data_IF_959826641073
#
_entry.id   IF_959826641073
#
_cell.length_a   1.000
_cell.length_b   1.000
_cell.length_c   1.000
_cell.angle_alpha   90.00
_cell.angle_beta   90.00
_cell.angle_gamma   90.00
#
_symmetry.space_group_name_H-M   'P 1'
#
loop_
_entity.id
_entity.type
_entity.pdbx_description
1 polymer ?
#
# COMPACT_ATOMS: atom_id res chain seq x y z
N UNK A 1 29.68 -4.05 19.66
CA UNK A 1 28.98 -3.50 20.93
C UNK A 1 27.71 -2.32 20.35
N UNK A 2 28.11 -1.23 20.01
CA UNK A 2 27.21 -0.37 19.26
C UNK A 2 25.42 -0.70 18.59
N UNK A 3 25.14 -1.48 18.21
CA UNK A 3 23.75 -2.22 17.29
C UNK A 3 23.41 -2.51 18.77
N UNK A 4 24.16 -3.24 19.42
CA UNK A 4 22.82 -4.04 20.90
C UNK A 4 22.42 -2.53 21.83
N UNK A 5 22.56 -1.69 22.00
CA UNK A 5 22.38 -0.69 22.48
C UNK A 5 21.49 -0.10 22.12
N UNK A 6 20.95 0.09 20.88
CA UNK A 6 20.01 0.70 19.68
C UNK A 6 18.88 -0.39 20.27
N UNK A 7 19.05 -1.43 20.15
CA UNK A 7 17.93 -2.41 19.93
C UNK A 7 17.03 -2.16 21.47
N UNK A 8 17.76 -2.11 22.25
CA UNK A 8 17.06 -2.25 23.57
C UNK A 8 16.42 -1.06 24.24
N UNK A 9 16.80 0.44 23.42
CA UNK A 9 16.41 2.00 23.44
C UNK A 9 14.98 1.79 23.00
N UNK A 10 15.04 0.56 21.73
CA UNK A 10 13.96 0.93 20.92
C UNK A 10 12.44 -0.02 21.56
N UNK A 11 13.41 -1.06 22.28
CA UNK A 11 12.06 -1.63 23.10
C UNK A 11 11.52 -1.17 23.91
N UNK A 12 12.36 -0.11 24.80
CA UNK A 12 11.97 0.47 26.06
C UNK A 12 11.06 1.52 25.80
N UNK A 13 10.82 2.30 24.55
CA UNK A 13 9.69 3.07 23.94
C UNK A 13 8.44 2.72 23.93
N UNK A 14 7.99 1.36 23.62
CA UNK A 14 7.06 0.46 23.24
C UNK A 14 6.33 0.16 24.65
N UNK A 15 6.72 0.27 25.83
CA UNK A 15 5.95 -0.03 27.03
C UNK A 15 5.57 1.54 27.43
N UNK A 16 4.75 2.26 26.17
CA UNK A 16 3.54 3.64 27.37
C UNK A 16 2.60 2.73 28.23
N UNK A 17 2.64 3.26 29.27
CA UNK A 17 1.61 2.08 30.39
C UNK A 17 0.20 3.50 29.88
N UNK A 18 -0.64 2.21 29.48
CA UNK A 18 -1.85 2.34 28.82
C UNK A 18 -2.77 2.95 30.28
N UNK A 19 -2.48 4.69 30.78
CA UNK A 19 -3.03 5.70 31.42
C UNK A 19 -3.92 5.17 31.84
N UNK A 20 -4.40 4.55 32.65
CA UNK A 20 -5.79 4.26 33.84
C UNK A 20 -6.19 5.28 34.04
N UNK A 21 -7.41 5.51 33.29
CA UNK A 21 -8.32 6.58 33.82
C UNK A 21 -9.05 6.76 34.93
N UNK A 22 -8.33 8.07 35.35
CA UNK A 22 -8.70 8.05 36.77
C UNK A 22 -9.84 9.40 36.88
N UNK A 23 -10.69 9.03 38.02
CA UNK A 23 -11.74 9.84 38.02
C UNK A 23 -11.65 11.47 38.83
N UNK A 24 -10.83 12.22 38.09
CA UNK A 24 -10.86 13.25 38.50
C UNK A 24 -11.96 14.27 39.22
N UNK A 25 -13.30 14.35 38.87
CA UNK A 25 -14.33 15.12 39.63
C UNK A 25 -14.29 14.83 41.06
N UNK A 26 -14.53 15.55 42.03
CA UNK A 26 -14.34 15.18 43.14
C UNK A 26 -15.92 15.22 43.68
N UNK A 27 -17.07 15.36 43.17
CA UNK A 27 -18.45 15.16 43.16
C UNK A 27 -18.66 13.50 43.18
N UNK A 28 -17.88 13.24 41.96
CA UNK A 28 -17.94 11.79 41.41
C UNK A 28 -17.42 10.70 42.32
N UNK A 29 -15.77 11.26 42.74
CA UNK A 29 -15.37 10.88 43.70
C UNK A 29 -16.22 10.47 45.23
N UNK A 30 -16.44 11.38 45.96
CA UNK A 30 -17.99 11.13 46.52
C UNK A 30 -18.91 10.47 46.41
N UNK A 31 -19.44 10.00 45.37
CA UNK A 31 -20.41 9.11 45.07
C UNK A 31 -19.93 8.16 45.18
N UNK A 32 -18.58 7.94 44.79
CA UNK A 32 -17.88 6.25 44.87
C UNK A 32 -17.77 6.07 45.92
N UNK A 33 -16.90 6.79 46.96
CA UNK A 33 -16.96 6.45 47.79
C UNK A 33 -18.05 6.32 48.74
N UNK A 34 -19.52 6.92 49.05
CA UNK A 34 -20.13 6.58 50.01
C UNK A 34 -21.02 5.28 49.32
N UNK A 35 -20.63 5.02 47.87
CA UNK A 35 -21.24 3.75 47.42
C UNK A 35 -20.79 2.72 47.90
N UNK A 36 -19.41 3.15 48.03
CA UNK A 36 -18.03 1.87 48.56
C UNK A 36 -18.96 2.02 50.37
N UNK A 37 -18.82 2.69 51.31
CA UNK A 37 -19.90 2.88 52.39
C UNK A 37 -20.92 2.17 52.08
N UNK A 38 -21.68 1.79 51.25
CA UNK A 38 -22.90 1.32 51.22
C UNK A 38 -24.10 2.61 51.62
N UNK A 39 -23.68 3.46 51.91
CA UNK A 39 -24.63 5.08 51.87
C UNK A 39 -25.24 5.24 50.54
N UNK A 40 -26.35 4.58 50.22
CA UNK A 40 -26.95 4.75 48.74
C UNK A 40 -27.95 5.85 49.23
N UNK A 41 -28.09 6.42 49.38
CA UNK A 41 -28.75 7.80 49.45
C UNK A 41 -27.78 9.24 48.95
N UNK A 42 -26.49 8.80 49.94
CA UNK A 42 -25.16 9.80 49.27
C UNK A 42 -24.90 9.57 48.14
N UNK A 43 -24.79 8.39 48.19
CA UNK A 43 -24.15 8.04 46.59
C UNK A 43 -25.19 8.27 45.59
N UNK A 44 -26.42 8.01 45.47
CA UNK A 44 -27.63 8.69 44.77
C UNK A 44 -27.99 10.47 44.55
N UNK A 45 -27.30 11.10 45.50
CA UNK A 45 -27.50 12.29 45.34
C UNK A 45 -26.08 13.11 44.93
N UNK A 46 -25.13 12.12 45.39
CA UNK A 46 -23.79 12.95 44.99
C UNK A 46 -23.49 12.83 42.71
N UNK A 47 -23.94 11.14 43.10
CA UNK A 47 -23.77 10.72 41.49
C UNK A 47 -24.79 11.40 40.72
N UNK A 48 -26.19 12.11 40.86
CA UNK A 48 -26.98 12.84 40.17
C UNK A 48 -25.95 14.21 40.20
N UNK A 49 -25.49 14.51 41.24
CA UNK A 49 -25.07 16.65 41.39
C UNK A 49 -24.13 16.20 40.36
N UNK A 50 -23.11 14.91 40.80
CA UNK A 50 -21.98 15.05 39.61
C UNK A 50 -22.49 14.92 37.25
N UNK A 51 -23.56 14.83 37.66
CA UNK A 51 -24.01 14.77 35.79
C UNK A 51 -24.30 15.96 35.62
N UNK A 52 -24.98 16.64 36.41
CA UNK A 52 -24.91 18.17 36.14
C UNK A 52 -23.69 19.07 35.91
N UNK A 53 -22.33 18.70 36.29
CA UNK A 53 -21.00 19.06 36.32
C UNK A 53 -20.41 18.70 35.16
N UNK A 54 -19.83 19.33 34.70
CA UNK A 54 -18.51 19.20 33.47
C UNK A 54 -17.82 17.61 33.42
N UNK A 55 -18.33 16.46 32.94
CA UNK A 55 -17.74 15.38 33.15
C UNK A 55 -17.00 15.10 31.60
N UNK A 56 -16.32 14.42 31.76
CA UNK A 56 -15.56 13.63 30.83
C UNK A 56 -16.49 12.26 30.52
N UNK A 57 -16.63 11.81 29.27
CA UNK A 57 -17.09 10.68 28.85
C UNK A 57 -17.49 9.46 29.61
N UNK A 58 -16.00 9.25 30.22
CA UNK A 58 -15.09 8.24 30.85
C UNK A 58 -16.17 8.09 32.26
N UNK A 59 -15.88 9.50 33.06
CA UNK A 59 -16.38 10.46 33.81
C UNK A 59 -18.11 10.05 33.95
N UNK A 60 -18.62 10.56 33.08
CA UNK A 60 -20.35 9.95 33.08
C UNK A 60 -20.49 8.89 32.71
N UNK A 61 -19.82 7.92 32.38
CA UNK A 61 -20.34 6.48 31.77
C UNK A 61 -20.19 6.05 33.48
N UNK A 62 -19.30 6.18 34.54
CA UNK A 62 -18.68 5.93 36.02
C UNK A 62 -19.74 6.51 36.84
N UNK A 63 -20.40 7.70 36.49
CA UNK A 63 -21.70 8.32 37.55
C UNK A 63 -23.04 7.38 36.77
N UNK A 64 -23.19 7.22 35.80
CA UNK A 64 -24.33 5.90 35.21
C UNK A 64 -24.55 4.70 36.05
N UNK A 65 -22.85 4.32 35.88
CA UNK A 65 -22.50 2.83 36.74
C UNK A 65 -22.89 3.12 38.01
N UNK A 66 -22.24 3.62 38.73
CA UNK A 66 -22.79 4.27 40.29
C UNK A 66 -24.38 4.34 40.87
N UNK A 67 -24.85 4.98 39.64
CA UNK A 67 -26.52 5.13 39.76
C UNK A 67 -26.76 3.78 39.83
N UNK A 68 -26.52 2.99 38.38
CA UNK A 68 -27.06 1.62 38.23
C UNK A 68 -27.33 0.63 39.49
N UNK A 69 -25.55 0.70 40.28
CA UNK A 69 -25.25 -0.12 41.06
C UNK A 69 -26.30 0.07 42.36
N UNK A 70 -26.31 1.70 42.70
CA UNK A 70 -27.05 2.52 43.80
C UNK A 70 -28.84 1.66 43.33
N UNK A 71 -29.07 2.09 42.12
CA UNK A 71 -30.28 1.96 42.41
C UNK A 71 -31.02 0.54 42.10
N UNK A 72 -29.65 -0.39 41.92
CA UNK A 72 -29.82 -1.94 42.14
C UNK A 72 -30.16 -2.26 43.61
N UNK A 73 -29.08 -2.11 44.25
CA UNK A 73 -28.97 -1.99 46.01
C UNK A 73 -30.39 -1.45 46.78
N UNK A 74 -30.95 -0.32 46.26
CA UNK A 74 -32.17 -0.22 46.41
C UNK A 74 -33.72 -0.22 45.69
N UNK A 75 -33.50 -1.67 45.22
CA UNK A 75 -34.56 -2.35 44.46
C UNK A 75 -35.25 -2.02 44.01
N UNK A 76 -35.12 -0.75 42.96
CA UNK A 76 -35.13 0.05 42.05
C UNK A 76 -34.82 -0.11 40.64
N UNK A 77 -35.32 -1.67 40.29
CA UNK A 77 -34.53 -2.05 39.11
C UNK A 77 -34.76 -1.25 37.59
N UNK A 78 -36.53 -0.57 37.38
CA UNK A 78 -36.27 -0.03 36.52
C UNK A 78 -35.61 0.98 36.14
N UNK A 79 -35.01 1.67 37.12
CA UNK A 79 -34.09 2.74 37.04
C UNK A 79 -32.90 2.75 36.84
N UNK A 80 -32.44 1.09 37.76
CA UNK A 80 -30.80 0.80 37.39
C UNK A 80 -30.66 0.57 35.82
N UNK A 81 -31.74 0.22 35.15
CA UNK A 81 -31.96 -0.34 33.84
C UNK A 81 -31.55 0.71 32.98
N UNK A 82 -32.62 1.73 33.09
CA UNK A 82 -31.88 3.27 32.66
C UNK A 82 -30.74 3.84 33.28
N UNK A 83 -30.41 3.60 33.91
CA UNK A 83 -28.69 4.05 34.32
C UNK A 83 -28.17 3.27 33.63
N UNK A 84 -27.91 1.65 33.00
CA UNK A 84 -27.14 0.95 32.18
C UNK A 84 -27.04 1.03 31.17
N UNK A 85 -28.49 1.56 30.17
CA UNK A 85 -28.50 2.06 29.08
C UNK A 85 -27.70 2.95 29.06
N UNK A 86 -27.34 3.82 29.89
CA UNK A 86 -26.85 5.42 29.54
C UNK A 86 -24.84 4.66 29.38
N UNK A 87 -24.99 3.71 30.65
CA UNK A 87 -23.17 3.27 30.12
C UNK A 87 -23.38 2.26 29.12
N UNK A 88 -23.75 1.63 28.71
CA UNK A 88 -24.11 1.05 27.37
C UNK A 88 -23.93 1.90 26.17
N UNK A 89 -24.62 3.03 26.22
CA UNK A 89 -24.18 3.97 25.25
C UNK A 89 -22.87 4.74 25.20
N UNK A 90 -22.32 4.86 26.32
CA UNK A 90 -21.15 5.67 26.37
C UNK A 90 -19.99 4.67 26.32
N UNK A 91 -20.10 3.75 26.71
CA UNK A 91 -19.19 2.76 27.18
C UNK A 91 -19.47 1.17 26.13
N UNK A 92 -19.95 1.50 25.16
CA UNK A 92 -20.32 -0.47 24.61
C UNK A 92 -19.48 -1.55 25.22
N UNK A 93 -18.20 -1.64 25.42
CA UNK A 93 -17.35 -2.20 25.47
C UNK A 93 -17.28 -2.70 27.46
N UNK A 94 -18.37 -2.02 28.09
CA UNK A 94 -18.25 -2.34 29.74
C UNK A 94 -18.48 -3.62 29.61
N UNK A 95 -18.05 -4.38 30.20
CA UNK A 95 -18.73 -5.49 31.24
C UNK A 95 -18.66 -5.63 32.55
N UNK A 96 -19.70 -6.22 33.04
CA UNK A 96 -19.66 -6.49 34.54
C UNK A 96 -19.19 -7.43 35.22
N UNK A 97 -18.20 -7.68 35.52
CA UNK A 97 -17.54 -8.89 36.72
C UNK A 97 -18.58 -9.47 37.19
N UNK A 98 -19.20 -10.89 36.83
CA UNK A 98 -20.24 -11.40 37.61
C UNK A 98 -19.76 -12.20 39.13
N UNK A 99 -18.45 -11.81 39.60
CA UNK A 99 -17.77 -12.11 41.11
C UNK A 99 -17.95 -11.18 41.82
N UNK A 100 -17.90 -9.64 41.24
CA UNK A 100 -17.82 -8.64 41.58
C UNK A 100 -19.06 -7.70 41.71
N UNK A 101 -19.99 -8.27 41.15
CA UNK A 101 -21.56 -7.57 40.73
C UNK A 101 -22.56 -8.52 41.66
N UNK A 102 -23.60 -7.65 42.12
CA UNK A 102 -24.70 -8.45 42.48
C UNK A 102 -25.38 -8.81 41.56
N UNK A 103 -26.16 -10.22 41.81
CA UNK A 103 -27.14 -10.55 41.15
C UNK A 103 -28.38 -9.40 40.19
N UNK A 104 -28.57 -8.92 41.31
CA UNK A 104 -29.68 -7.89 40.79
C UNK A 104 -29.18 -6.70 39.83
N UNK A 105 -27.74 -6.34 39.97
CA UNK A 105 -27.01 -5.53 39.20
C UNK A 105 -26.78 -6.09 37.47
N UNK A 106 -26.39 -7.20 38.00
CA UNK A 106 -26.27 -7.88 36.55
C UNK A 106 -27.10 -8.09 35.77
N UNK A 107 -28.75 -8.43 36.25
CA UNK A 107 -29.63 -8.77 35.87
C UNK A 107 -30.25 -7.37 35.17
N UNK A 108 -30.27 -6.73 35.65
CA UNK A 108 -30.62 -4.62 35.22
C UNK A 108 -29.64 -4.59 33.91
N UNK A 109 -28.47 -4.84 33.75
CA UNK A 109 -27.44 -4.29 33.16
C UNK A 109 -27.71 -5.77 32.30
N UNK A 110 -27.94 -6.73 31.95
CA UNK A 110 -27.88 -7.25 30.55
C UNK A 110 -29.17 -6.98 30.18
N UNK A 111 -30.21 -6.62 30.89
CA UNK A 111 -31.64 -6.28 30.72
C UNK A 111 -31.28 -4.56 29.50
N UNK A 112 -30.62 -4.00 30.50
CA UNK A 112 -30.21 -2.78 29.49
C UNK A 112 -29.61 -3.02 28.30
N UNK A 113 -28.70 -3.76 28.16
CA UNK A 113 -27.99 -4.64 26.98
C UNK A 113 -28.94 -5.28 25.76
N UNK A 114 -29.82 -5.64 25.53
CA UNK A 114 -31.11 -6.17 25.29
C UNK A 114 -31.60 -4.79 24.68
N UNK A 115 -32.10 -3.45 25.30
CA UNK A 115 -32.74 -2.54 25.12
C UNK A 115 -31.86 -1.57 24.66
N UNK A 116 -30.55 -1.37 24.04
CA UNK A 116 -29.83 -0.32 23.16
C UNK A 116 -29.53 -0.92 21.91
N UNK A 117 -29.52 -0.40 21.51
CA UNK A 117 -28.48 -0.86 19.92
C UNK A 117 -26.93 -0.22 20.04
N UNK A 118 -26.35 -1.64 19.96
CA UNK A 118 -24.86 -1.36 20.22
C UNK A 118 -24.21 -2.36 19.61
N UNK A 119 -22.70 -2.26 18.55
CA UNK A 119 -21.90 -2.83 18.55
C UNK A 119 -20.89 -3.54 19.34
N UNK A 120 -20.52 -4.60 20.00
CA UNK A 120 -19.64 -4.84 20.89
C UNK A 120 -18.44 -6.09 20.50
N UNK A 121 -17.46 -5.74 21.17
CA UNK A 121 -16.60 -7.07 20.89
C UNK A 121 -16.34 -6.92 19.64
N UNK A 122 -16.44 -5.84 18.86
CA UNK A 122 -15.40 -6.06 17.36
C UNK A 122 -13.69 -6.51 17.44
N UNK A 123 -13.86 -7.46 17.36
CA UNK A 123 -12.58 -8.23 16.89
C UNK A 123 -12.11 -8.35 15.56
N UNK A 124 -10.50 -8.24 15.54
CA UNK A 124 -10.37 -8.80 14.17
C UNK A 124 -8.90 -9.96 14.59
N UNK A 125 -8.74 -10.78 14.18
CA UNK A 125 -7.61 -11.85 14.34
C UNK A 125 -6.50 -11.29 13.68
N UNK A 126 -5.43 -11.86 14.44
CA UNK A 126 -3.90 -11.41 13.67
C UNK A 126 -3.93 -12.86 12.88
N UNK A 127 -3.56 -12.36 11.18
CA UNK A 127 -3.56 -13.59 10.78
C UNK A 127 -2.45 -13.32 9.46
N UNK A 128 -1.70 -14.58 9.22
CA UNK A 128 -0.90 -14.52 8.06
C UNK A 128 -1.17 -15.63 6.90
N UNK A 129 -1.45 -15.47 5.67
CA UNK A 129 -1.57 -16.41 4.78
C UNK A 129 -0.83 -16.07 3.13
N UNK A 130 -0.61 -17.07 2.83
CA UNK A 130 -0.29 -16.71 0.94
C UNK A 130 -0.73 -17.66 -0.11
N UNK A 131 -0.62 -17.06 -0.76
CA UNK A 131 -1.46 -17.06 -2.11
C UNK A 131 -2.87 -16.69 -2.26
N UNK A 132 -3.67 -16.05 -1.31
CA UNK A 132 -4.99 -15.11 -1.27
C UNK A 132 -6.16 -16.31 -1.02
N UNK A 133 -5.41 -17.60 -0.29
CA UNK A 133 -6.65 -18.53 0.18
C UNK A 133 -6.75 -18.45 1.79
N UNK A 134 -6.74 -17.21 2.40
CA UNK A 134 -6.92 -16.99 3.14
C UNK A 134 -8.14 -16.21 3.66
N UNK A 135 -8.67 -16.35 4.98
CA UNK A 135 -9.23 -15.29 5.47
C UNK A 135 -9.39 -14.92 6.28
N UNK A 136 -9.85 -13.37 6.65
CA UNK A 136 -9.23 -12.72 7.83
C UNK A 136 -10.90 -12.70 8.48
N UNK A 137 -10.54 -13.25 10.18
CA UNK A 137 -11.54 -13.54 10.70
C UNK A 137 -12.08 -12.61 11.17
N UNK A 138 -13.71 -11.92 11.34
CA UNK A 138 -14.31 -10.99 12.08
C UNK A 138 -15.49 -11.07 12.69
N UNK A 139 -15.52 -10.70 14.36
CA UNK A 139 -16.03 -11.31 15.05
C UNK A 139 -16.88 -9.64 16.03
N UNK A 140 -17.86 -9.96 16.22
CA UNK A 140 -18.65 -8.65 16.79
C UNK A 140 -19.97 -9.24 16.83
N UNK A 141 -20.28 -8.82 18.49
CA UNK A 141 -21.85 -8.98 18.74
C UNK A 141 -22.66 -7.89 18.54
N UNK A 142 -24.18 -7.78 18.47
CA UNK A 142 -25.18 -6.65 17.90
C UNK A 142 -26.24 -7.32 19.07
N UNK A 143 -26.57 -5.78 19.85
CA UNK A 143 -27.51 -6.01 21.03
C UNK A 143 -28.88 -6.35 20.81
N UNK A 144 -29.37 -6.13 19.41
CA UNK A 144 -30.52 -6.06 19.02
C UNK A 144 -30.63 -6.27 17.74
N UNK A 145 -31.87 -7.11 16.86
CA UNK A 145 -32.11 -7.05 15.41
C UNK A 145 -31.99 -5.94 14.61
N UNK A 146 -30.70 -5.70 13.98
CA UNK A 146 -30.31 -4.58 13.33
C UNK A 146 -30.45 -4.77 12.28
N UNK A 147 -30.27 -3.77 11.04
CA UNK A 147 -29.64 -4.12 9.40
C UNK A 147 -27.80 -3.60 9.94
N UNK A 148 -26.96 -4.34 9.77
CA UNK A 148 -25.51 -4.50 9.86
C UNK A 148 -24.84 -4.54 8.24
N UNK A 149 -24.02 -3.44 8.27
CA UNK A 149 -23.16 -3.06 7.39
C UNK A 149 -21.57 -3.25 7.89
N UNK A 150 -21.18 -4.01 7.15
CA UNK A 150 -19.33 -4.38 7.87
C UNK A 150 -18.68 -3.95 6.40
N UNK A 151 -17.72 -2.70 6.45
CA UNK A 151 -16.84 -2.50 5.49
C UNK A 151 -15.82 -2.39 5.90
N UNK A 152 -14.56 -2.25 5.51
CA UNK A 152 -13.33 -1.92 5.12
C UNK A 152 -12.93 -0.55 4.49
N UNK A 153 -12.40 0.23 5.34
CA UNK A 153 -12.01 1.72 5.18
C UNK A 153 -10.64 1.78 4.80
N UNK A 154 -9.96 1.80 3.75
CA UNK A 154 -8.49 2.04 3.43
C UNK A 154 -8.18 3.24 2.83
N UNK A 155 -6.60 3.38 2.23
CA UNK A 155 -6.25 4.91 1.55
C UNK A 155 -6.74 4.70 -0.06
N UNK A 156 -7.28 3.68 -0.39
CA UNK A 156 -7.96 3.49 -1.96
C UNK A 156 -9.47 3.61 -2.16
N UNK A 157 -9.72 3.32 -1.13
CA UNK A 157 -11.59 3.97 -0.45
C UNK A 157 -12.36 2.67 0.32
N UNK A 158 -13.66 2.58 0.34
CA UNK A 158 -13.98 1.70 1.02
C UNK A 158 -14.65 0.20 0.38
N UNK A 159 -14.42 -0.62 1.06
CA UNK A 159 -15.07 -1.79 0.63
C UNK A 159 -15.81 -2.37 1.71
N UNK A 160 -17.40 -2.69 0.72
CA UNK A 160 -17.64 -3.45 1.50
C UNK A 160 -18.32 -4.81 1.84
N UNK A 161 -17.97 -5.45 2.80
CA UNK A 161 -17.59 -6.93 2.99
C UNK A 161 -18.91 -7.52 2.94
N UNK A 162 -19.69 -7.00 3.78
CA UNK A 162 -20.61 -7.96 4.67
C UNK A 162 -22.20 -6.76 4.70
N UNK A 163 -23.10 -7.25 4.32
CA UNK A 163 -24.64 -6.14 4.31
C UNK A 163 -26.06 -7.32 5.17
N UNK A 164 -26.09 -7.78 5.92
CA UNK A 164 -26.84 -8.35 6.57
C UNK A 164 -27.98 -7.81 7.73
N UNK A 165 -29.36 -8.49 7.92
CA UNK A 165 -29.78 -8.44 8.84
C UNK A 165 -30.02 -9.46 10.44
N UNK A 166 -29.14 -8.69 11.27
CA UNK A 166 -28.17 -9.78 12.63
C UNK A 166 -28.81 -9.28 13.73
N UNK A 167 -28.52 -10.07 14.81
CA UNK A 167 -28.36 -9.97 15.97
C UNK A 167 -27.38 -11.25 16.39
N UNK A 168 -27.14 -10.76 18.07
CA UNK A 168 -26.04 -11.68 18.42
C UNK A 168 -24.97 -11.84 18.05
N UNK A 169 -24.12 -13.10 18.33
CA UNK A 169 -22.67 -13.06 18.08
C UNK A 169 -22.23 -13.32 16.01
N UNK A 170 -21.68 -12.60 15.37
CA UNK A 170 -21.67 -12.07 14.20
C UNK A 170 -20.47 -12.78 13.91
N UNK A 171 -20.05 -13.50 13.09
CA UNK A 171 -18.61 -14.13 12.12
C UNK A 171 -18.47 -13.81 11.08
N UNK A 172 -18.15 -12.61 10.13
CA UNK A 172 -17.49 -12.83 9.21
C UNK A 172 -16.02 -13.14 8.50
N UNK A 173 -16.00 -14.05 7.47
CA UNK A 173 -14.54 -13.89 6.69
C UNK A 173 -14.32 -13.17 5.51
N UNK A 174 -13.52 -11.98 5.51
CA UNK A 174 -13.11 -10.96 4.61
C UNK A 174 -11.50 -11.44 3.55
N UNK A 175 -11.75 -12.23 2.92
CA UNK A 175 -10.70 -12.32 1.98
C UNK A 175 -9.94 -11.83 1.72
N UNK A 176 -9.98 -10.91 2.08
CA UNK A 176 -8.59 -9.10 2.01
C UNK A 176 -8.32 -9.03 0.58
N UNK A 177 -9.38 -8.66 -0.11
CA UNK A 177 -9.29 -8.40 -1.26
C UNK A 177 -9.91 -7.93 -2.11
N UNK A 178 -9.76 -6.97 -2.97
CA UNK A 178 -10.21 -6.06 -4.09
C UNK A 178 -11.41 -6.83 -4.96
N UNK A 179 -12.59 -6.07 -5.12
CA UNK A 179 -13.62 -6.33 -5.84
C UNK A 179 -12.98 -6.79 -7.37
N UNK A 180 -11.73 -6.38 -7.93
CA UNK A 180 -10.71 -6.84 -8.85
C UNK A 180 -10.15 -8.10 -8.90
N UNK A 181 -10.44 -9.02 -7.62
CA UNK A 181 -9.67 -9.99 -6.92
C UNK A 181 -8.45 -10.03 -6.79
N UNK A 182 -7.21 -9.21 -6.94
CA UNK A 182 -6.20 -8.49 -6.48
C UNK A 182 -6.23 -8.13 -4.65
N UNK A 183 -5.14 -8.89 -3.75
CA UNK A 183 -4.90 -8.67 -2.81
C UNK A 183 -5.30 -7.26 -2.45
N UNK A 184 -5.98 -7.00 -1.33
CA UNK A 184 -6.17 -5.40 -0.56
C UNK A 184 -4.29 -4.90 -0.61
N UNK A 185 -3.89 -3.76 -1.34
CA UNK A 185 -2.55 -3.04 -0.82
C UNK A 185 -2.66 -3.04 0.81
N UNK A 186 -0.38 -2.98 1.24
CA UNK A 186 -0.30 -2.44 2.52
C UNK A 186 -0.73 -1.78 2.60
N UNK A 187 -0.90 -1.01 3.93
CA UNK A 187 -1.32 0.33 4.60
C UNK A 187 -2.39 -0.01 6.01
N UNK A 188 -2.49 0.91 6.52
CA UNK A 188 -3.63 1.30 7.56
C UNK A 188 -4.87 1.78 7.03
N UNK A 189 -6.41 0.19 7.63
CA UNK A 189 -7.24 -0.19 7.40
C UNK A 189 -7.97 0.26 8.48
N UNK A 190 -9.85 0.63 8.49
CA UNK A 190 -10.48 0.67 9.12
C UNK A 190 -11.48 -0.51 9.15
N UNK A 191 -11.68 -1.31 10.33
CA UNK A 191 -12.95 -2.53 9.88
C UNK A 191 -13.88 -0.92 10.59
N UNK A 192 -14.98 -1.21 9.75
CA UNK A 192 -16.43 -0.31 10.52
C UNK A 192 -17.34 -1.25 10.36
N UNK A 193 -18.30 -1.38 11.36
CA UNK A 193 -19.12 -2.11 11.45
C UNK A 193 -20.56 -1.01 12.22
N UNK A 194 -21.52 -0.78 11.00
CA UNK A 194 -22.55 0.15 11.40
C UNK A 194 -23.84 -0.99 11.55
N UNK A 195 -24.23 -0.63 12.70
CA UNK A 195 -25.85 -0.89 12.49
C UNK A 195 -26.94 -0.26 12.78
N UNK A 196 -28.41 -0.14 12.35
CA UNK A 196 -29.37 0.79 11.69
C UNK A 196 -30.21 0.02 12.35
N UNK A 197 -31.10 0.27 13.12
CA UNK A 197 -32.34 0.36 13.46
C UNK A 197 -33.18 1.74 13.18
N UNK A 198 -34.60 1.44 12.35
CA UNK A 198 -35.39 2.83 12.19
C UNK A 198 -34.20 4.14 12.05
N UNK A 199 -34.22 5.05 13.07
CA UNK A 199 -33.60 5.99 13.03
C UNK A 199 -31.97 6.21 13.85
N UNK A 200 -31.82 4.81 14.50
CA UNK A 200 -30.93 4.64 15.74
C UNK A 200 -29.52 4.31 14.92
N UNK A 201 -28.77 5.18 14.70
CA UNK A 201 -27.43 4.17 13.97
C UNK A 201 -26.39 4.27 14.99
N UNK A 202 -25.79 2.88 15.01
CA UNK A 202 -24.41 2.42 15.91
C UNK A 202 -23.39 1.95 15.05
N UNK A 203 -22.02 3.07 15.32
CA UNK A 203 -21.08 2.47 14.35
C UNK A 203 -19.74 1.99 15.47
N UNK A 204 -19.35 0.97 15.17
CA UNK A 204 -17.87 0.31 16.01
C UNK A 204 -17.17 0.57 14.99
N UNK A 205 -15.54 0.49 15.31
CA UNK A 205 -14.53 0.76 14.38
C UNK A 205 -13.20 -0.57 15.11
N UNK A 206 -12.17 -0.59 13.96
CA UNK A 206 -11.33 -1.50 14.39
C UNK A 206 -10.53 -1.13 13.77
N UNK A 207 -9.24 -0.53 14.06
CA UNK A 207 -8.06 -0.27 13.41
C UNK A 207 -7.31 -1.63 13.00
N UNK A 208 -6.25 -2.10 11.49
CA UNK A 208 -5.62 -3.04 11.31
C UNK A 208 -4.92 -2.64 10.54
N UNK A 209 -3.93 -3.04 10.37
CA UNK A 209 -2.63 -2.93 9.64
C UNK A 209 -2.30 -4.45 8.60
N UNK A 210 -2.54 -4.18 7.05
CA UNK A 210 -2.33 -5.30 6.02
C UNK A 210 -0.69 -4.72 5.81
N UNK A 211 0.17 -5.92 5.89
CA UNK A 211 1.28 -5.61 5.20
C UNK A 211 1.29 -7.08 4.48
N UNK A 212 2.49 -6.80 3.01
CA UNK A 212 2.85 -8.22 2.45
C UNK A 212 4.24 -8.00 2.78
N UNK A 213 4.15 -9.67 2.39
CA UNK A 213 5.56 -10.35 2.72
C UNK A 213 6.22 -9.35 1.19
N UNK A 214 7.63 -9.74 1.47
CA UNK A 214 8.51 -9.71 0.27
C UNK A 214 8.35 -10.36 -1.14
N UNK A 215 7.58 -10.05 -2.11
CA UNK A 215 7.77 -10.65 -3.49
C UNK A 215 9.08 -10.56 -3.94
N UNK A 216 9.64 -11.36 -4.47
CA UNK A 216 11.17 -11.83 -5.27
C UNK A 216 10.21 -11.77 -7.03
N UNK A 217 10.26 -10.30 -7.50
CA UNK A 217 10.53 -10.46 -8.93
C UNK A 217 11.34 -10.55 -9.64
N UNK A 218 11.29 -10.95 -10.84
CA UNK A 218 12.15 -11.19 -11.95
C UNK A 218 12.37 -10.06 -12.43
N UNK A 219 13.99 -9.02 -12.71
CA UNK A 219 13.82 -8.19 -13.21
C UNK A 219 14.21 -8.46 -15.34
N UNK A 220 13.56 -7.36 -15.82
CA UNK A 220 13.20 -7.44 -17.11
C UNK A 220 14.75 -7.16 -17.99
N UNK A 221 14.61 -7.94 -19.08
CA UNK A 221 16.26 -8.00 -19.56
C UNK A 221 16.31 -7.11 -20.35
N UNK A 222 17.50 -7.00 -20.25
CA UNK A 222 17.85 -5.33 -21.19
C UNK A 222 18.86 -6.35 -22.81
N UNK A 223 18.90 -7.63 -22.41
CA UNK A 223 19.99 -8.15 -23.32
C UNK A 223 19.72 -9.86 -23.18
N UNK A 224 20.12 -10.24 -24.03
CA UNK A 224 19.77 -12.04 -23.99
C UNK A 224 21.27 -12.75 -23.83
N UNK A 225 22.04 -13.29 -22.73
CA UNK A 225 23.18 -13.90 -22.38
C UNK A 225 23.67 -14.75 -23.98
N UNK A 226 25.02 -14.10 -23.96
CA UNK A 226 25.23 -14.46 -25.39
C UNK A 226 25.08 -13.97 -26.98
N UNK A 227 24.24 -13.10 -26.95
CA UNK A 227 23.95 -12.44 -27.82
C UNK A 227 24.27 -10.70 -27.60
N UNK A 228 24.57 -10.05 -28.59
CA UNK A 228 24.99 -8.74 -28.53
C UNK A 228 24.22 -8.27 -29.80
N UNK A 229 23.92 -6.84 -29.94
CA UNK A 229 23.48 -6.04 -30.69
C UNK A 229 24.95 -5.60 -32.00
N UNK A 230 24.50 -5.86 -33.33
CA UNK A 230 25.65 -5.85 -34.10
C UNK A 230 25.61 -4.21 -34.84
N UNK A 231 26.96 -3.95 -35.13
CA UNK A 231 26.62 -2.34 -35.77
C UNK A 231 25.72 -2.15 -37.03
N UNK A 232 24.67 -1.28 -36.68
CA UNK A 232 23.83 -0.95 -38.02
C UNK A 232 24.26 -0.36 -39.36
N UNK A 233 25.40 -0.51 -39.29
CA UNK A 233 26.04 0.54 -40.26
C UNK A 233 27.43 -0.18 -41.06
N UNK A 234 27.75 -0.18 -41.82
CA UNK A 234 29.09 -1.43 -42.52
C UNK A 234 29.82 -0.20 -43.69
N UNK A 235 30.58 -0.42 -43.65
CA UNK A 235 31.90 0.50 -44.56
C UNK A 235 31.90 -0.82 -45.71
N UNK A 236 31.40 -0.48 -46.91
CA UNK A 236 31.43 -1.15 -48.14
C UNK A 236 33.23 -1.46 -48.46
N UNK A 237 33.44 -2.17 -48.64
CA UNK A 237 34.89 -2.87 -48.80
C UNK A 237 35.32 -2.44 -50.66
N UNK A 238 34.42 -2.05 -50.89
CA UNK A 238 34.75 -1.20 -52.49
C UNK A 238 35.42 0.38 -51.92
N UNK A 239 36.95 0.38 -51.97
CA UNK A 239 37.60 1.60 -51.78
C UNK A 239 37.59 2.01 -53.51
N UNK A 240 37.69 3.51 -53.14
CA UNK A 240 38.01 3.93 -54.51
C UNK A 240 39.76 4.27 -54.92
N UNK A 241 40.64 3.43 -54.13
CA UNK A 241 42.03 3.72 -54.31
C UNK A 241 42.15 2.86 -55.65
N UNK A 242 41.85 2.02 -56.30
CA UNK A 242 42.33 1.49 -57.51
C UNK A 242 42.03 2.37 -58.56
N UNK A 243 40.53 3.12 -58.61
CA UNK A 243 40.26 3.95 -59.83
C UNK A 243 41.06 5.33 -59.49
N UNK A 244 41.27 5.84 -57.87
CA UNK A 244 42.40 7.00 -57.93
C UNK A 244 43.54 6.76 -58.45
N UNK A 245 44.19 5.77 -58.31
CA UNK A 245 45.35 5.28 -58.16
C UNK A 245 45.59 5.05 -60.02
N UNK A 246 44.53 4.42 -60.64
CA UNK A 246 44.75 4.95 -61.99
C UNK A 246 44.16 5.96 -62.82
N UNK A 247 44.02 6.86 -61.79
CA UNK A 247 43.54 8.55 -62.74
C UNK A 247 45.15 9.00 -62.55
N UNK A 248 45.31 8.80 -61.32
CA UNK A 248 47.15 9.30 -61.27
C UNK A 248 47.75 8.67 -62.09
N UNK A 249 48.09 7.41 -62.30
CA UNK A 249 48.50 6.75 -63.38
C UNK A 249 48.49 7.52 -64.84
N UNK A 250 47.23 7.62 -65.00
CA UNK A 250 46.63 8.24 -66.32
C UNK A 250 47.55 9.57 -66.44
N UNK A 251 47.58 10.64 -65.29
CA UNK A 251 47.57 12.16 -65.64
C UNK A 251 49.34 11.95 -65.28
N UNK A 252 49.89 11.27 -64.81
CA UNK A 252 51.47 10.85 -65.18
C UNK A 252 52.03 10.88 -66.32
N UNK A 253 51.28 10.04 -66.60
CA UNK A 253 51.04 9.42 -68.40
C UNK A 253 51.26 10.47 -69.37
N UNK A 254 49.62 11.28 -69.13
CA UNK A 254 49.58 12.43 -69.51
C UNK A 254 50.49 13.59 -69.57
N UNK A 255 50.72 13.70 -68.62
CA UNK A 255 52.00 15.02 -67.96
C UNK A 255 53.08 14.85 -68.97
N UNK A 256 53.74 12.63 -68.45
CA UNK A 256 55.11 12.92 -69.49
C UNK A 256 54.72 12.62 -70.83
N UNK A 257 54.15 12.65 -71.50
CA UNK A 257 53.80 12.67 -72.47
C UNK A 257 53.98 13.62 -73.31
N UNK A 258 53.34 14.96 -72.52
CA UNK A 258 53.65 16.19 -73.32
C UNK A 258 54.89 16.63 -73.29
N UNK A 259 55.30 16.12 -71.99
CA UNK A 259 57.22 16.79 -72.10
C UNK A 259 58.11 16.04 -72.81
N UNK A 260 58.07 14.63 -73.35
CA UNK A 260 58.60 14.27 -74.24
C UNK A 260 58.21 14.14 -75.60
N UNK A 261 57.18 14.68 -76.27
CA UNK A 261 56.99 15.51 -76.85
C UNK A 261 57.82 16.27 -77.44
N UNK A 262 59.38 16.14 -78.23
CA UNK A 262 60.31 16.99 -78.67
C UNK A 262 59.99 17.36 -79.91
N UNK A 263 59.27 18.29 -80.62
CA UNK A 263 59.25 18.24 -81.93
C UNK A 263 58.67 19.32 -83.04
N UNK A 264 57.12 19.28 -82.30
CA UNK A 264 56.33 19.84 -82.96
C UNK A 264 55.05 20.06 -82.72
N UNK A 265 54.92 20.44 -81.06
CA UNK A 265 53.73 20.80 -80.54
C UNK A 265 54.19 22.36 -80.13
N UNK A 266 53.74 23.38 -80.27
CA UNK A 266 53.95 24.74 -79.66
C UNK A 266 54.19 24.63 -78.29
N UNK A 267 54.35 25.96 -77.65
CA UNK A 267 54.45 26.18 -76.34
C UNK A 267 52.97 25.87 -75.28
N UNK A 268 52.47 26.03 -76.13
CA UNK A 268 50.70 26.19 -75.60
C UNK A 268 50.18 24.94 -75.45
N UNK A 269 51.05 24.01 -76.11
CA UNK A 269 50.21 22.21 -76.02
C UNK A 269 51.03 21.77 -75.00
N UNK A 270 52.34 22.16 -74.51
CA UNK A 270 52.98 21.92 -73.54
C UNK A 270 52.39 22.26 -72.37
N UNK A 271 51.81 23.17 -72.19
CA UNK A 271 50.96 23.96 -71.22
C UNK A 271 50.27 23.39 -70.65
N UNK A 272 48.91 23.12 -71.46
CA UNK A 272 47.90 22.73 -71.79
C UNK A 272 47.83 20.74 -70.98
N UNK A 273 49.02 20.19 -71.68
CA UNK A 273 49.04 18.99 -71.22
C UNK A 273 49.80 18.42 -70.16
N UNK A 274 49.86 19.98 -69.26
CA UNK A 274 50.59 19.87 -68.34
C UNK A 274 49.58 20.14 -67.10
N UNK A 275 48.68 21.42 -67.05
CA UNK A 275 47.44 21.39 -66.54
C UNK A 275 46.97 20.26 -66.61
N UNK A 276 46.42 19.93 -67.94
CA UNK A 276 45.15 18.52 -67.73
C UNK A 276 45.93 17.33 -67.06
N UNK A 277 47.24 17.22 -66.86
CA UNK A 277 47.56 16.02 -66.34
C UNK A 277 47.53 16.30 -64.75
N UNK A 278 48.04 17.18 -64.19
CA UNK A 278 48.50 17.55 -63.08
C UNK A 278 46.80 17.81 -62.23
N UNK A 279 45.94 18.15 -63.20
CA UNK A 279 44.35 18.29 -62.67
C UNK A 279 44.10 16.93 -62.55
N UNK A 280 44.35 15.95 -63.47
CA UNK A 280 43.86 14.25 -63.41
C UNK A 280 44.52 13.85 -62.41
N UNK A 281 45.86 13.70 -62.00
CA UNK A 281 46.70 13.45 -60.95
C UNK A 281 46.13 13.92 -59.41
N UNK A 282 45.47 15.25 -59.60
CA UNK A 282 45.10 15.64 -58.43
C UNK A 282 43.71 15.27 -57.92
N UNK A 283 42.90 14.95 -59.10
CA UNK A 283 41.52 14.07 -58.91
C UNK A 283 42.22 12.99 -58.56
N UNK A 284 42.80 12.17 -59.23
CA UNK A 284 43.14 10.86 -58.61
C UNK A 284 43.52 10.73 -57.41
N UNK A 285 44.79 11.69 -56.77
CA UNK A 285 44.86 11.45 -55.84
C UNK A 285 43.44 11.89 -54.40
N UNK A 286 42.95 12.81 -54.53
CA UNK A 286 41.81 13.14 -53.76
C UNK A 286 40.51 12.27 -53.82
N UNK A 287 40.62 11.22 -54.89
CA UNK A 287 39.93 9.65 -54.73
C UNK A 287 40.15 8.81 -54.33
N UNK A 288 41.58 8.47 -53.99
CA UNK A 288 42.06 7.95 -53.36
C UNK A 288 41.91 8.23 -51.88
N UNK A 289 42.22 9.00 -51.36
CA UNK A 289 41.84 9.95 -50.00
C UNK A 289 40.45 10.02 -49.41
N UNK A 290 39.79 9.84 -50.61
CA UNK A 290 38.21 9.51 -50.46
C UNK A 290 37.52 7.91 -49.65
N UNK A 291 37.29 8.20 -48.43
CA UNK A 291 36.71 7.07 -47.66
C UNK A 291 35.04 6.82 -47.91
N UNK A 292 34.68 5.39 -48.18
CA UNK A 292 33.29 4.88 -48.85
C UNK A 292 32.34 5.73 -47.55
N UNK A 293 31.64 6.16 -47.86
CA UNK A 293 30.43 6.20 -47.16
C UNK A 293 29.85 5.19 -46.44
N UNK A 294 29.62 5.26 -45.25
CA UNK A 294 28.83 4.27 -44.32
C UNK A 294 27.42 3.58 -44.96
N UNK A 295 26.87 2.06 -45.37
CA UNK A 295 25.95 2.03 -45.62
C UNK A 295 25.39 1.50 -44.44
N UNK A 296 23.30 1.08 -44.57
CA UNK A 296 23.17 0.52 -43.83
C UNK A 296 23.59 -1.13 -43.98
N UNK A 297 23.72 -1.42 -43.07
CA UNK A 297 23.82 -3.13 -42.89
C UNK A 297 22.55 -3.60 -42.52
N UNK A 298 22.70 -4.38 -43.26
CA UNK A 298 20.57 -4.94 -43.43
C UNK A 298 20.70 -5.92 -43.13
N UNK A 299 21.69 -7.16 -43.00
CA UNK A 299 21.82 -8.36 -42.45
C UNK A 299 21.76 -7.77 -40.70
N UNK A 300 22.78 -7.09 -40.13
CA UNK A 300 22.69 -6.46 -38.80
C UNK A 300 21.27 -6.32 -38.42
N UNK A 301 20.81 -4.90 -39.39
CA UNK A 301 20.12 -4.92 -38.57
C UNK A 301 18.52 -5.70 -38.67
N UNK A 302 18.44 -6.03 -39.26
CA UNK A 302 17.42 -7.55 -39.41
C UNK A 302 17.69 -8.48 -37.76
N UNK A 303 18.82 -8.84 -37.92
CA UNK A 303 19.05 -9.55 -36.91
C UNK A 303 19.26 -8.85 -35.03
N UNK A 304 19.21 -7.38 -35.28
CA UNK A 304 19.09 -6.61 -34.02
C UNK A 304 17.46 -6.72 -34.10
N UNK A 305 16.44 -6.38 -35.06
CA UNK A 305 15.13 -6.65 -34.92
C UNK A 305 14.62 -7.76 -34.33
N UNK A 306 14.95 -8.96 -34.64
CA UNK A 306 14.62 -10.32 -34.10
C UNK A 306 15.30 -10.18 -33.06
N UNK A 307 16.23 -9.78 -32.47
CA UNK A 307 17.04 -9.85 -30.93
C UNK A 307 15.83 -9.14 -30.14
N UNK A 308 15.32 -7.67 -30.29
CA UNK A 308 14.66 -7.19 -29.71
C UNK A 308 13.01 -7.47 -29.59
N UNK A 309 12.56 -8.27 -30.85
CA UNK A 309 11.43 -8.72 -30.72
C UNK A 309 11.65 -10.33 -29.79
N UNK A 310 12.48 -10.87 -29.86
CA UNK A 310 12.80 -11.93 -28.90
C UNK A 310 12.92 -11.41 -27.12
N UNK A 311 13.50 -10.04 -26.71
CA UNK A 311 13.61 -9.65 -25.89
C UNK A 311 12.51 -9.36 -25.51
N UNK A 312 11.92 -8.76 -26.09
CA UNK A 312 10.51 -8.46 -25.86
C UNK A 312 9.55 -9.46 -25.35
N UNK A 313 9.62 -10.49 -26.04
CA UNK A 313 8.88 -11.68 -25.61
C UNK A 313 8.88 -12.15 -24.31
N UNK A 314 9.98 -12.68 -24.13
CA UNK A 314 10.75 -12.47 -22.94
C UNK A 314 10.60 -11.56 -21.76
N UNK A 315 9.85 -10.73 -21.49
CA UNK A 315 9.91 -9.81 -21.03
C UNK A 315 8.57 -9.48 -20.47
N UNK A 316 7.36 -10.08 -21.40
CA UNK A 316 6.20 -10.05 -21.45
C UNK A 316 6.09 -11.52 -20.62
N UNK A 317 6.76 -12.49 -20.91
CA UNK A 317 6.71 -13.83 -20.26
C UNK A 317 6.74 -12.79 -18.44
N UNK A 318 8.01 -12.61 -18.21
CA UNK A 318 8.17 -11.95 -17.12
C UNK A 318 7.61 -10.97 -16.27
N UNK A 319 6.63 -10.20 -17.31
CA UNK A 319 5.72 -9.82 -16.52
C UNK A 319 4.13 -10.40 -16.25
N UNK A 320 4.54 -11.42 -16.82
CA UNK A 320 3.29 -12.22 -16.54
C UNK A 320 3.59 -13.26 -15.55
N UNK A 321 4.92 -13.77 -15.19
CA UNK A 321 5.60 -14.19 -14.07
C UNK A 321 5.25 -13.41 -12.81
N UNK A 322 5.75 -12.16 -12.80
CA UNK A 322 5.13 -11.51 -11.89
C UNK A 322 4.43 -11.21 -11.24
N UNK A 323 3.35 -10.90 -12.22
CA UNK A 323 2.10 -11.02 -12.09
C UNK A 323 1.70 -11.87 -10.81
N UNK A 324 1.83 -13.39 -11.50
CA UNK A 324 1.59 -13.86 -10.97
C UNK A 324 2.48 -14.20 -9.02
N UNK A 325 3.08 -13.51 -9.08
CA UNK A 325 3.82 -13.61 -7.82
C UNK A 325 3.54 -12.76 -6.88
N UNK A 326 3.43 -11.34 -7.30
CA UNK A 326 2.34 -10.48 -6.79
C UNK A 326 0.89 -11.04 -6.32
N UNK A 327 0.13 -11.75 -7.10
CA UNK A 327 -0.96 -12.08 -6.46
C UNK A 327 -0.91 -13.61 -5.80
N UNK A 328 0.40 -14.13 -5.45
CA UNK A 328 0.57 -15.22 -4.20
C UNK A 328 1.46 -14.73 -2.91
N UNK A 329 1.49 -13.11 -3.18
CA UNK A 329 2.09 -12.42 -2.06
C UNK A 329 1.58 -12.82 -0.75
N UNK A 330 2.65 -13.64 0.55
CA UNK A 330 1.85 -13.35 1.39
C UNK A 330 1.19 -12.39 2.34
N UNK A 331 0.09 -12.19 2.72
CA UNK A 331 -0.14 -11.37 3.67
C UNK A 331 -0.97 -11.69 4.94
N UNK A 332 0.20 -10.06 5.44
CA UNK A 332 -0.18 -10.75 6.77
C UNK A 332 -0.97 -9.30 7.47
N UNK A 333 -2.44 -10.00 8.15
CA UNK A 333 -3.45 -9.15 8.87
C UNK A 333 -2.71 -8.82 10.56
N UNK A 334 -3.20 -7.24 10.79
CA UNK A 334 -2.46 -7.13 12.61
C UNK A 334 -3.64 -6.24 12.84
N UNK A 335 -4.36 -6.46 13.97
CA UNK A 335 -5.13 -5.51 15.11
C UNK A 335 -4.51 -4.49 15.79
N UNK A 336 -4.84 -2.99 14.97
CA UNK A 336 -4.19 -1.99 16.33
C UNK A 336 -4.78 -1.65 17.18
N UNK A 337 -4.41 -1.34 18.58
CA UNK A 337 -5.12 -0.52 19.69
C UNK A 337 -6.20 -0.02 19.14
N UNK A 338 -6.84 0.33 19.43
CA UNK A 338 -7.89 1.33 19.54
C UNK A 338 -7.45 2.68 20.21
N UNK A 339 -6.94 3.38 19.60
CA UNK A 339 -6.76 5.09 20.19
C UNK A 339 -8.14 5.31 20.80
N UNK A 340 -7.94 5.49 21.93
CA UNK A 340 -9.44 5.59 22.67
C UNK A 340 -10.52 6.30 21.84
N UNK A 341 -11.97 5.97 22.32
CA UNK A 341 -12.73 6.30 21.80
C UNK A 341 -13.67 7.16 23.53
N UNK A 342 -12.39 8.64 22.88
CA UNK A 342 -12.80 9.83 23.70
C UNK A 342 -12.94 10.58 22.60
N UNK A 343 -14.44 10.92 22.22
CA UNK A 343 -15.45 12.08 21.81
C UNK A 343 -16.72 11.85 22.19
#
# INVERSE_FOLDING_TARGET
MRDRLLLVVVLALAALPCAAQTIQNQTLKRAQQAFDNLDYRLALSSAQASLRERLTGFERARAYEILGFTYSGMDSILKAVDAFKQVVLLEPERDLDPTKTSPKALSAFQVALTQVLVVRQLTVDSVTFVGGQGVVPLRYTVTQPARVVTRVIGPRGSVRIDSTVASGQINIRWPARLPSGDPVPAGDYNVVVEATVGQNNFSASQPIRVAHGAVDTLPSLTSLPGYTYLPETEVPPKSWKPMGLALVYTGVALAGTSAFSKGDLGSTSLREGSVIGGGVILAGFIMTLRKPAPQPARGNILYNSLLREQIARRNTEIAQENTRRRQQVALTVIPLPRTGAGR
#
